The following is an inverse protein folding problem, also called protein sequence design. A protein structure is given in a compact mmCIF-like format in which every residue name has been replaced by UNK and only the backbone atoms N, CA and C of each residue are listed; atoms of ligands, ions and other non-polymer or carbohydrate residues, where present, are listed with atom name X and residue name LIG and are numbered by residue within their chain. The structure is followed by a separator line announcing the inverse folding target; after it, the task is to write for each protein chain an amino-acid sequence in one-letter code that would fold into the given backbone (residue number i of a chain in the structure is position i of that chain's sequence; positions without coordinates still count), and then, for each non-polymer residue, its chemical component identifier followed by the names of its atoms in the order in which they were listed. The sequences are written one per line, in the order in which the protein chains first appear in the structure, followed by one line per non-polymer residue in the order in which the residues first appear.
data_IF_417821775796
#
_entry.id   IF_417821775796
#
_cell.length_a   1.000
_cell.length_b   1.000
_cell.length_c   1.000
_cell.angle_alpha   90.00
_cell.angle_beta   90.00
_cell.angle_gamma   90.00
#
_symmetry.space_group_name_H-M   'P 1'
#
loop_
_entity.id
_entity.type
_entity.pdbx_description
1 polymer ?
#
# COMPACT_ATOMS: atom_id res chain seq x y z
N UNK A 1 10.89 -3.45 -38.98
CA UNK A 1 11.18 -1.91 -38.67
C UNK A 1 9.94 -1.69 -38.00
N UNK A 2 10.05 -1.35 -36.67
CA UNK A 2 10.23 0.04 -36.05
C UNK A 2 8.88 0.45 -36.17
N UNK A 3 8.18 1.11 -35.12
CA UNK A 3 8.57 1.82 -33.25
C UNK A 3 7.27 2.31 -32.75
N UNK A 4 7.36 2.22 -31.49
CA UNK A 4 7.19 3.10 -30.54
C UNK A 4 6.53 4.15 -31.14
N UNK A 5 5.62 4.72 -29.72
CA UNK A 5 5.48 4.81 -28.66
C UNK A 5 4.18 5.53 -28.09
N UNK A 6 3.17 5.07 -27.33
CA UNK A 6 2.80 6.30 -26.24
C UNK A 6 2.88 7.64 -26.41
N UNK A 7 1.66 8.07 -25.44
CA UNK A 7 0.85 9.46 -25.65
C UNK A 7 -0.17 9.64 -24.66
N UNK A 8 0.69 9.58 -23.65
CA UNK A 8 -0.18 9.81 -22.05
C UNK A 8 0.02 10.98 -21.79
N UNK A 9 -1.08 12.04 -21.49
CA UNK A 9 -1.45 13.28 -21.39
C UNK A 9 -1.17 13.53 -20.18
N UNK A 10 -0.60 15.00 -20.01
CA UNK A 10 0.15 15.46 -18.74
C UNK A 10 -0.65 16.22 -17.73
N UNK A 11 -0.70 16.20 -16.67
CA UNK A 11 -1.23 16.63 -15.22
C UNK A 11 -0.75 18.03 -15.38
N UNK A 12 -1.81 18.94 -14.87
CA UNK A 12 -1.54 20.93 -15.25
C UNK A 12 -0.96 20.77 -13.48
N UNK A 13 -0.06 21.89 -12.93
CA UNK A 13 0.22 22.09 -11.66
C UNK A 13 -0.60 23.12 -11.05
N UNK A 14 -0.76 23.12 -9.33
CA UNK A 14 -0.62 24.03 -8.61
C UNK A 14 -1.35 25.19 -8.80
N UNK A 15 -2.20 25.92 -7.86
CA UNK A 15 -2.38 27.22 -7.55
C UNK A 15 -2.80 27.28 -5.94
N UNK A 16 -2.55 28.57 -5.25
CA UNK A 16 -2.27 28.61 -4.17
C UNK A 16 -3.52 29.67 -4.01
N UNK A 17 -3.59 29.93 -2.53
CA UNK A 17 -4.18 31.10 -2.13
C UNK A 17 -5.68 30.71 -1.49
N UNK A 18 -6.24 31.06 -0.47
CA UNK A 18 -5.51 31.98 0.54
C UNK A 18 -6.87 31.69 1.99
N UNK A 19 -6.15 32.55 3.09
CA UNK A 19 -6.40 32.99 4.48
C UNK A 19 -7.58 33.33 4.38
N UNK A 20 -8.49 33.35 5.57
CA UNK A 20 -10.06 33.63 5.88
C UNK A 20 -9.87 33.72 7.50
N UNK A 21 -9.70 34.63 8.10
CA UNK A 21 -10.21 35.27 9.59
C UNK A 21 -11.79 35.28 9.73
N UNK A 22 -12.39 34.81 10.61
CA UNK A 22 -13.32 35.26 10.94
C UNK A 22 -13.98 35.29 12.35
N UNK A 23 -13.96 35.92 13.32
CA UNK A 23 -14.23 36.31 15.07
C UNK A 23 -15.82 36.56 15.00
N UNK A 24 -16.62 36.32 16.01
CA UNK A 24 -17.89 36.46 16.54
C UNK A 24 -18.33 35.39 17.26
N UNK A 25 -18.09 35.60 19.04
CA UNK A 25 -18.44 36.43 19.72
C UNK A 25 -20.09 36.27 20.00
N UNK A 26 -20.75 35.79 21.24
CA UNK A 26 -20.40 35.86 22.57
C UNK A 26 -20.95 35.02 23.84
N UNK A 27 -21.14 35.32 24.70
CA UNK A 27 -22.08 35.01 26.20
C UNK A 27 -23.10 33.93 26.39
N UNK A 28 -23.34 33.39 27.69
CA UNK A 28 -22.71 33.64 29.19
C UNK A 28 -22.69 32.89 30.10
N UNK A 29 -22.33 32.78 31.06
CA UNK A 29 -22.50 32.32 32.18
C UNK A 29 -22.47 30.52 32.98
N UNK A 30 -21.62 30.52 33.75
CA UNK A 30 -21.76 30.44 35.34
C UNK A 30 -20.91 28.88 35.52
N UNK A 31 -20.59 28.44 36.33
CA UNK A 31 -20.27 29.42 38.11
C UNK A 31 -19.26 28.14 38.77
N UNK A 32 -18.34 28.48 39.74
CA UNK A 32 -17.67 28.16 40.30
C UNK A 32 -16.03 27.47 39.99
N UNK A 33 -15.37 28.56 40.56
CA UNK A 33 -14.75 29.07 42.18
C UNK A 33 -14.27 28.09 42.12
N UNK A 34 -12.64 27.66 42.94
CA UNK A 34 -12.14 28.95 43.93
C UNK A 34 -10.55 29.49 43.38
N UNK A 35 -10.58 30.79 43.33
CA UNK A 35 -9.20 31.84 43.14
C UNK A 35 -8.39 30.99 44.39
N UNK A 36 -6.59 31.04 44.08
CA UNK A 36 -6.09 31.90 44.67
C UNK A 36 -4.69 32.11 43.74
N UNK A 37 -4.27 33.12 42.89
CA UNK A 37 -3.80 34.96 43.59
C UNK A 37 -3.25 35.03 44.70
N UNK A 38 -2.08 35.04 44.44
CA UNK A 38 -0.82 36.24 43.66
C UNK A 38 0.36 36.21 42.93
N UNK A 39 0.14 36.63 42.03
CA UNK A 39 1.44 37.04 41.55
C UNK A 39 1.86 38.46 42.03
N UNK A 40 2.87 38.40 42.60
CA UNK A 40 3.37 39.68 43.43
C UNK A 40 3.72 40.60 42.09
N UNK A 41 2.95 41.80 42.21
CA UNK A 41 3.36 43.06 41.30
C UNK A 41 4.57 43.20 41.04
N UNK A 42 5.70 43.52 39.98
CA UNK A 42 6.78 44.13 39.73
C UNK A 42 6.61 45.67 40.07
N UNK A 43 6.41 46.02 41.45
CA UNK A 43 6.50 47.44 42.14
C UNK A 43 6.27 46.98 43.43
N UNK A 44 7.59 47.11 43.80
CA UNK A 44 8.32 46.82 45.05
C UNK A 44 9.89 46.02 45.29
N UNK A 45 10.54 46.38 44.17
CA UNK A 45 11.75 46.62 44.85
C UNK A 45 11.86 47.74 45.20
N UNK A 46 11.40 47.59 46.54
CA UNK A 46 11.97 48.43 47.92
C UNK A 46 13.58 48.02 47.61
N UNK A 47 14.54 48.61 47.09
CA UNK A 47 15.24 48.52 47.02
C UNK A 47 16.34 48.30 48.61
N UNK A 48 16.15 47.24 49.31
CA UNK A 48 17.52 46.69 49.98
C UNK A 48 18.55 46.59 49.56
N UNK A 49 18.82 47.98 48.64
CA UNK A 49 20.19 47.85 49.19
C UNK A 49 21.02 47.62 50.11
N UNK A 50 21.91 46.62 49.54
CA UNK A 50 22.94 45.66 50.65
C UNK A 50 22.92 47.21 51.39
N UNK A 51 23.08 47.73 52.57
CA UNK A 51 23.60 48.72 53.49
C UNK A 51 25.31 48.43 53.69
N UNK A 52 25.85 47.80 52.16
CA UNK A 52 27.40 48.00 51.83
C UNK A 52 27.75 49.14 52.56
N UNK A 53 29.04 49.36 53.14
CA UNK A 53 29.94 50.20 53.82
C UNK A 53 30.09 51.40 53.12
N UNK A 54 29.65 51.19 51.60
CA UNK A 54 29.87 52.09 50.64
C UNK A 54 29.05 53.12 50.43
N UNK A 55 27.92 53.53 51.62
CA UNK A 55 27.23 54.06 51.95
C UNK A 55 27.01 55.01 53.49
N UNK A 56 28.02 54.66 54.25
CA UNK A 56 28.60 55.04 55.31
C UNK A 56 29.33 55.93 55.15
N UNK A 57 29.16 57.37 54.97
CA UNK A 57 30.37 58.12 55.01
C UNK A 57 30.98 58.57 56.24
N UNK A 58 32.10 58.16 56.87
CA UNK A 58 32.65 57.89 58.23
C UNK A 58 32.82 59.95 58.69
N UNK A 59 33.21 60.50 57.67
CA UNK A 59 33.77 62.05 57.70
C UNK A 59 32.30 62.82 58.38
N UNK A 60 31.30 62.62 57.15
CA UNK A 60 29.49 63.04 57.32
C UNK A 60 29.35 62.33 59.07
N UNK A 61 29.34 61.01 59.46
CA UNK A 61 28.97 60.66 60.73
C UNK A 61 29.74 61.10 61.82
N UNK A 62 31.02 61.93 61.74
CA UNK A 62 31.64 62.60 62.48
C UNK A 62 31.65 64.03 62.21
N UNK A 63 31.05 64.25 61.31
CA UNK A 63 30.95 65.77 61.17
C UNK A 63 28.93 65.99 61.70
N UNK A 64 28.35 65.04 61.78
CA UNK A 64 26.88 65.50 62.37
C UNK A 64 26.55 64.66 63.85
N UNK A 65 27.29 63.57 64.10
CA UNK A 65 27.74 62.63 65.47
C UNK A 65 28.46 63.30 66.39
N UNK A 66 29.48 63.26 65.67
CA UNK A 66 30.95 63.88 66.58
C UNK A 66 31.37 65.16 66.63
N UNK A 67 30.44 65.99 65.93
CA UNK A 67 30.77 67.42 66.06
C UNK A 67 29.95 67.64 67.28
N UNK A 68 30.47 68.36 68.43
CA UNK A 68 30.55 69.26 69.48
C UNK A 68 29.27 69.24 69.58
N UNK A 69 28.09 69.27 68.71
CA UNK A 69 26.69 69.83 68.74
C UNK A 69 25.85 69.20 69.45
N UNK A 70 26.77 68.30 69.75
CA UNK A 70 26.06 67.21 71.59
C UNK A 70 26.34 68.16 72.76
N UNK A 71 25.67 69.49 73.31
CA UNK A 71 25.93 70.16 74.01
C UNK A 71 26.78 69.92 74.88
N UNK A 72 28.44 70.68 74.52
CA UNK A 72 29.54 69.98 75.16
C UNK A 72 29.32 70.74 76.73
N UNK A 73 28.47 71.35 77.21
CA UNK A 73 28.31 71.65 78.79
C UNK A 73 28.02 70.52 79.30
N UNK A 74 27.39 69.60 78.47
CA UNK A 74 26.91 67.79 79.79
C UNK A 74 28.50 67.47 79.65
N UNK A 75 29.33 67.70 79.06
CA UNK A 75 30.75 67.16 79.08
C UNK A 75 31.76 67.95 79.70
N UNK A 76 31.75 69.28 80.06
CA UNK A 76 32.57 69.35 80.79
C UNK A 76 32.53 70.10 82.35
N UNK A 77 30.77 69.83 82.52
CA UNK A 77 29.87 70.08 83.95
C UNK A 77 30.17 68.34 84.27
N UNK A 78 30.40 67.38 83.98
CA UNK A 78 30.74 66.31 84.09
C UNK A 78 31.81 65.52 85.02
N UNK A 79 31.98 65.57 86.02
CA UNK A 79 33.06 64.83 87.04
C UNK A 79 34.12 63.79 86.10
N UNK A 80 35.66 63.95 86.31
CA UNK A 80 36.40 63.20 85.65
C UNK A 80 35.82 61.68 85.45
N UNK A 81 35.37 61.41 86.77
CA UNK A 81 34.75 59.48 86.77
C UNK A 81 33.58 59.24 86.24
N UNK A 82 32.52 59.74 85.94
CA UNK A 82 31.28 59.95 84.87
C UNK A 82 31.99 59.72 83.84
N UNK A 83 32.76 60.72 83.06
CA UNK A 83 33.24 60.52 81.94
C UNK A 83 33.61 59.28 81.80
N UNK A 84 35.08 59.09 82.94
CA UNK A 84 35.42 57.36 82.21
C UNK A 84 34.19 56.23 82.15
N UNK A 85 33.23 56.57 83.57
CA UNK A 85 32.06 55.66 83.17
C UNK A 85 31.03 55.49 81.72
N UNK A 86 31.15 56.38 80.67
CA UNK A 86 30.52 56.72 79.79
C UNK A 86 31.27 56.25 78.73
N UNK A 87 32.45 56.37 78.93
CA UNK A 87 33.70 55.82 77.48
C UNK A 87 33.73 54.44 77.95
N UNK A 88 33.69 53.62 78.99
CA UNK A 88 33.49 52.16 79.10
C UNK A 88 32.17 51.89 78.74
N UNK A 89 31.11 52.27 79.12
CA UNK A 89 29.99 52.22 78.68
C UNK A 89 29.74 52.81 77.09
N UNK A 90 29.77 53.05 76.21
CA UNK A 90 29.94 53.23 75.17
C UNK A 90 31.10 52.07 74.53
N UNK A 91 32.25 51.90 74.98
CA UNK A 91 32.87 50.74 74.85
C UNK A 91 32.38 49.31 74.67
N UNK A 92 31.32 49.15 75.86
CA UNK A 92 30.86 47.64 75.82
C UNK A 92 29.63 48.11 75.09
N UNK A 93 28.97 48.90 75.35
CA UNK A 93 28.11 48.68 73.90
C UNK A 93 28.39 48.94 72.51
N UNK A 94 29.39 49.39 71.80
CA UNK A 94 30.12 49.17 70.82
C UNK A 94 30.52 47.41 70.59
N UNK A 95 31.14 47.01 71.46
CA UNK A 95 31.61 45.64 71.20
C UNK A 95 30.57 44.86 71.43
N UNK A 96 29.11 45.15 72.17
CA UNK A 96 28.24 44.15 72.18
C UNK A 96 27.65 44.45 70.28
N UNK A 97 27.39 45.53 69.75
CA UNK A 97 26.64 45.66 68.76
C UNK A 97 27.37 45.29 67.94
N UNK A 98 28.93 44.91 67.56
CA UNK A 98 30.00 44.38 66.92
C UNK A 98 29.95 42.77 67.08
N UNK A 99 29.79 41.97 68.37
CA UNK A 99 29.32 41.06 68.16
C UNK A 99 27.78 40.23 67.50
N UNK A 100 26.81 41.42 68.08
CA UNK A 100 25.28 40.60 67.32
C UNK A 100 26.01 41.01 65.72
N UNK A 101 26.36 41.82 65.29
CA UNK A 101 26.69 42.36 63.89
C UNK A 101 27.58 40.84 62.96
N UNK A 102 28.68 40.38 64.13
CA UNK A 102 29.46 39.34 63.37
C UNK A 102 28.82 37.76 63.68
N UNK A 103 27.72 37.16 64.51
CA UNK A 103 26.86 36.63 64.10
C UNK A 103 25.72 36.53 63.57
N UNK A 104 25.06 38.02 62.88
CA UNK A 104 24.62 37.53 62.40
C UNK A 104 25.14 37.46 60.95
N UNK A 105 26.62 37.98 60.26
CA UNK A 105 27.08 38.14 59.23
C UNK A 105 27.03 36.00 59.45
N UNK A 106 27.49 35.67 59.91
CA UNK A 106 28.02 34.10 60.74
C UNK A 106 26.50 33.25 60.00
N UNK A 107 25.18 33.64 60.37
CA UNK A 107 24.34 32.68 59.99
C UNK A 107 24.04 32.91 58.79
N UNK A 108 24.23 34.37 58.15
CA UNK A 108 24.16 34.30 56.76
C UNK A 108 24.84 33.75 56.20
N UNK A 109 26.19 33.42 56.28
CA UNK A 109 27.38 33.11 55.61
C UNK A 109 26.95 31.25 55.18
N UNK A 110 26.21 30.57 56.86
CA UNK A 110 26.11 29.43 56.97
C UNK A 110 25.00 29.22 56.45
N UNK A 111 23.71 30.04 56.38
CA UNK A 111 22.83 29.68 55.23
C UNK A 111 23.11 29.59 53.87
N UNK A 112 24.07 30.40 53.19
CA UNK A 112 24.29 30.38 52.05
C UNK A 112 25.28 29.19 51.48
N UNK A 113 26.07 29.00 52.60
CA UNK A 113 26.91 27.70 52.21
C UNK A 113 26.13 26.60 52.42
N UNK A 114 24.49 26.29 53.17
CA UNK A 114 23.98 25.23 53.13
C UNK A 114 23.35 25.17 51.40
N UNK A 115 22.85 26.18 51.25
CA UNK A 115 22.19 26.69 50.12
C UNK A 115 22.70 25.76 49.10
N UNK A 116 24.37 27.05 48.83
CA UNK A 116 25.47 26.16 47.99
C UNK A 116 25.62 24.86 47.44
N UNK A 117 25.88 24.51 49.06
CA UNK A 117 25.99 22.62 49.06
C UNK A 117 25.03 21.91 48.76
N UNK A 118 23.37 22.25 48.68
CA UNK A 118 22.25 21.86 48.08
C UNK A 118 22.25 21.94 46.74
N UNK A 119 22.84 23.08 46.21
CA UNK A 119 22.76 23.13 44.59
C UNK A 119 23.43 22.55 44.03
N UNK A 120 24.88 22.19 44.51
CA UNK A 120 25.97 21.46 44.62
C UNK A 120 25.50 19.95 44.04
N UNK A 121 24.88 19.48 44.90
CA UNK A 121 24.35 17.98 45.60
C UNK A 121 23.42 18.13 44.38
N UNK A 122 22.45 18.88 44.36
CA UNK A 122 21.38 18.46 43.11
C UNK A 122 22.16 18.86 41.60
N UNK A 123 23.29 19.31 41.29
CA UNK A 123 23.69 19.81 39.85
C UNK A 123 24.67 18.39 39.62
N UNK A 124 25.43 17.96 40.56
CA UNK A 124 25.99 16.72 40.39
C UNK A 124 25.02 15.29 40.01
N UNK A 125 23.22 15.29 40.86
CA UNK A 125 22.58 14.14 40.77
C UNK A 125 21.95 14.64 39.22
N UNK A 126 21.99 15.76 38.93
CA UNK A 126 21.32 15.94 37.23
C UNK A 126 22.39 16.06 36.44
N UNK A 127 23.65 15.69 36.83
CA UNK A 127 24.92 15.58 35.43
C UNK A 127 24.92 14.15 35.33
N UNK A 128 24.58 13.53 37.00
CA UNK A 128 24.79 11.99 37.01
C UNK A 128 23.53 11.28 35.92
N UNK A 129 22.29 11.95 35.80
CA UNK A 129 21.46 11.70 35.18
C UNK A 129 21.24 11.50 33.97
N UNK A 130 22.01 12.71 33.59
CA UNK A 130 21.95 13.51 32.14
C UNK A 130 23.09 12.01 31.33
N UNK A 131 24.16 12.02 31.82
CA UNK A 131 25.02 11.03 31.37
C UNK A 131 24.34 9.60 31.56
N UNK A 132 23.76 9.10 32.24
CA UNK A 132 23.15 8.12 32.37
C UNK A 132 22.25 7.88 31.30
N UNK A 133 21.30 8.74 31.16
CA UNK A 133 20.11 8.92 29.95
C UNK A 133 20.75 8.88 28.79
N UNK A 134 22.16 9.95 28.64
CA UNK A 134 22.55 10.04 26.94
C UNK A 134 23.13 8.72 26.54
N UNK A 135 23.71 7.88 27.11
CA UNK A 135 24.39 6.90 27.29
C UNK A 135 23.51 5.32 27.16
N UNK A 136 22.62 5.55 27.12
CA UNK A 136 21.17 4.61 26.83
C UNK A 136 20.70 4.65 25.40
N UNK A 137 20.43 6.50 25.10
CA UNK A 137 19.80 6.99 23.89
C UNK A 137 20.75 6.80 22.98
N UNK A 138 22.41 6.66 22.99
CA UNK A 138 23.57 5.80 22.57
C UNK A 138 23.25 4.80 21.95
N UNK A 139 22.90 4.34 23.01
CA UNK A 139 23.00 2.53 23.00
C UNK A 139 21.86 1.88 21.85
N UNK A 140 20.14 2.24 22.40
CA UNK A 140 19.09 2.34 21.53
C UNK A 140 19.30 2.94 20.21
N UNK A 141 20.12 4.10 19.63
CA UNK A 141 20.42 4.51 18.63
C UNK A 141 21.13 3.54 17.86
N UNK A 142 22.06 2.80 18.12
CA UNK A 142 22.96 2.04 17.70
C UNK A 142 22.42 0.95 17.42
N UNK A 143 21.17 -0.07 18.74
CA UNK A 143 20.22 -1.00 18.44
C UNK A 143 19.16 -0.65 17.20
N UNK A 144 18.90 -0.03 17.29
CA UNK A 144 17.68 0.37 15.91
C UNK A 144 18.76 0.08 14.77
N UNK A 145 19.38 0.98 14.75
CA UNK A 145 20.61 1.00 13.41
C UNK A 145 21.04 -0.26 13.03
N UNK A 146 21.34 -0.99 13.45
CA UNK A 146 21.48 -2.23 13.06
C UNK A 146 20.46 -3.63 13.40
N UNK A 147 19.25 -3.16 14.28
CA UNK A 147 17.94 -3.76 13.57
C UNK A 147 17.53 -3.55 12.18
N UNK A 148 17.63 -2.19 11.81
CA UNK A 148 17.08 -1.68 10.75
C UNK A 148 18.19 -2.27 9.50
N UNK A 149 19.09 -2.10 9.61
CA UNK A 149 20.09 -2.68 8.48
C UNK A 149 20.04 -4.38 8.12
N UNK A 150 19.65 -5.01 9.28
CA UNK A 150 19.43 -6.33 9.15
C UNK A 150 18.17 -6.93 8.94
N UNK A 151 17.21 -6.07 8.97
CA UNK A 151 15.51 -5.87 8.24
C UNK A 151 15.71 -5.48 6.84
N UNK A 152 16.72 -4.69 6.20
CA UNK A 152 16.44 -4.40 5.11
C UNK A 152 17.41 -5.79 4.20
N UNK A 153 18.30 -5.88 5.04
CA UNK A 153 19.45 -6.87 3.72
C UNK A 153 18.17 -8.44 3.90
N UNK A 154 17.20 -8.80 5.09
CA UNK A 154 16.60 -9.98 5.04
C UNK A 154 15.70 -9.67 3.94
N UNK A 155 14.93 -8.44 3.93
CA UNK A 155 14.07 -8.53 2.80
C UNK A 155 15.05 -8.51 1.45
N UNK A 156 15.77 -7.95 1.43
CA UNK A 156 16.67 -7.92 -0.25
C UNK A 156 16.72 -9.14 -0.52
N UNK A 157 17.28 -10.12 0.41
CA UNK A 157 17.65 -11.80 0.24
C UNK A 157 16.20 -12.09 -0.14
N UNK A 158 15.14 -12.07 0.63
CA UNK A 158 13.93 -12.84 0.23
C UNK A 158 13.46 -12.40 -1.04
N UNK A 159 13.58 -11.06 -1.78
CA UNK A 159 13.20 -10.36 -2.74
C UNK A 159 14.12 -11.40 -3.79
N UNK A 160 15.12 -11.42 -3.96
CA UNK A 160 16.04 -11.73 -4.94
C UNK A 160 15.71 -13.26 -4.91
N UNK A 161 15.78 -14.22 -3.54
CA UNK A 161 15.27 -15.50 -3.93
C UNK A 161 13.84 -15.30 -4.69
N UNK A 162 12.93 -15.04 -4.50
CA UNK A 162 11.38 -15.09 -5.05
C UNK A 162 11.51 -14.63 -6.08
N UNK A 163 12.48 -13.66 -6.84
CA UNK A 163 12.14 -13.18 -8.20
C UNK A 163 13.41 -14.78 -8.73
N UNK A 164 14.10 -14.86 -8.26
CA UNK A 164 15.22 -16.05 -8.78
C UNK A 164 14.20 -17.48 -8.93
N UNK A 165 13.46 -17.74 -8.26
CA UNK A 165 12.17 -18.16 -8.36
C UNK A 165 11.10 -18.67 -9.19
N UNK A 166 11.00 -17.18 -9.39
CA UNK A 166 9.76 -16.75 -10.43
C UNK A 166 10.65 -17.12 -12.00
N UNK A 167 11.74 -16.45 -12.12
CA UNK A 167 12.28 -16.62 -13.64
C UNK A 167 12.28 -18.38 -13.73
N UNK A 168 12.62 -19.23 -12.47
CA UNK A 168 13.17 -20.49 -13.03
C UNK A 168 11.56 -21.16 -13.56
N UNK A 169 11.08 -20.83 -12.59
CA UNK A 169 9.25 -20.97 -13.21
C UNK A 169 8.77 -20.70 -14.54
N UNK A 170 8.52 -19.49 -14.39
CA UNK A 170 8.12 -18.98 -15.56
C UNK A 170 9.41 -19.75 -17.01
N UNK A 171 10.99 -19.32 -16.96
CA UNK A 171 11.35 -20.71 -17.79
C UNK A 171 11.24 -21.85 -18.15
N UNK A 172 11.06 -22.51 -17.47
CA UNK A 172 10.15 -23.76 -17.28
C UNK A 172 9.32 -24.16 -17.61
N UNK A 173 8.09 -23.29 -17.76
CA UNK A 173 6.72 -23.13 -18.38
C UNK A 173 6.80 -22.92 -19.87
N UNK A 174 8.06 -21.87 -20.20
CA UNK A 174 8.41 -21.59 -21.50
C UNK A 174 8.71 -22.64 -22.61
N UNK A 175 9.90 -23.23 -21.22
CA UNK A 175 10.25 -24.64 -22.40
C UNK A 175 8.86 -25.89 -22.71
N UNK A 176 8.02 -25.99 -22.06
CA UNK A 176 7.19 -26.72 -22.00
C UNK A 176 5.35 -26.40 -22.56
N UNK A 177 5.80 -24.83 -22.88
CA UNK A 177 4.78 -24.36 -24.05
C UNK A 177 5.11 -24.68 -25.20
N UNK A 178 6.27 -24.56 -25.37
CA UNK A 178 6.91 -24.55 -26.67
C UNK A 178 6.98 -25.75 -27.23
N UNK A 179 7.20 -27.19 -26.49
CA UNK A 179 7.52 -28.29 -26.86
C UNK A 179 5.76 -28.97 -26.93
N UNK A 180 5.11 -28.33 -26.44
CA UNK A 180 3.30 -28.76 -26.76
C UNK A 180 3.29 -27.97 -27.93
N UNK A 181 3.53 -27.00 -28.21
CA UNK A 181 3.18 -26.22 -29.55
C UNK A 181 3.48 -26.99 -30.63
N UNK A 182 5.27 -26.94 -30.40
CA UNK A 182 5.82 -28.31 -31.73
C UNK A 182 5.31 -29.48 -31.74
N UNK A 183 4.83 -30.15 -30.73
CA UNK A 183 4.17 -31.42 -30.77
C UNK A 183 2.44 -31.75 -31.48
N UNK A 184 2.00 -30.21 -31.21
CA UNK A 184 0.72 -29.97 -32.20
C UNK A 184 0.30 -29.29 -33.44
N UNK A 185 2.11 -28.66 -33.74
CA UNK A 185 2.27 -28.54 -35.04
C UNK A 185 2.72 -29.74 -35.82
N UNK A 186 3.27 -30.78 -35.28
CA UNK A 186 3.41 -32.00 -35.91
C UNK A 186 1.79 -33.13 -35.99
N UNK A 187 1.52 -32.81 -35.21
CA UNK A 187 -0.36 -33.51 -35.22
C UNK A 187 -0.88 -32.42 -36.46
N UNK A 188 -1.14 -31.39 -36.38
CA UNK A 188 -1.76 -30.83 -37.35
C UNK A 188 -1.37 -31.11 -39.05
N UNK A 189 0.01 -31.06 -39.33
CA UNK A 189 0.87 -31.88 -39.92
C UNK A 189 0.74 -33.00 -40.80
N UNK A 190 0.14 -34.24 -39.82
CA UNK A 190 -0.31 -35.39 -39.97
C UNK A 190 -1.88 -35.42 -40.57
N UNK A 191 -2.66 -34.92 -39.81
CA UNK A 191 -4.35 -34.94 -39.98
C UNK A 191 -4.01 -33.94 -41.21
N UNK A 192 -3.61 -32.66 -42.04
CA UNK A 192 -3.77 -32.30 -42.85
C UNK A 192 -3.45 -33.28 -44.13
N UNK A 193 -2.08 -33.74 -43.89
CA UNK A 193 -1.52 -34.85 -45.25
C UNK A 193 -3.41 -36.05 -44.98
N UNK A 194 -3.62 -36.31 -43.99
CA UNK A 194 -4.72 -37.84 -44.10
C UNK A 194 -5.57 -37.55 -44.85
N UNK A 195 -6.13 -36.18 -44.63
CA UNK A 195 -7.42 -35.31 -44.92
C UNK A 195 -7.18 -35.12 -46.23
N UNK A 196 -6.52 -34.83 -46.82
CA UNK A 196 -6.33 -34.64 -48.39
C UNK A 196 -6.16 -35.58 -48.99
N UNK A 197 -5.52 -36.73 -48.25
CA UNK A 197 -5.93 -38.20 -48.78
C UNK A 197 -7.11 -38.51 -48.84
N UNK A 198 -7.70 -38.34 -47.97
CA UNK A 198 -9.17 -38.94 -47.89
C UNK A 198 -9.63 -38.24 -49.18
N UNK A 199 -9.51 -36.69 -48.98
CA UNK A 199 -10.33 -35.96 -50.06
C UNK A 199 -9.94 -36.45 -51.65
N UNK A 200 -9.09 -37.06 -51.97
CA UNK A 200 -8.57 -37.71 -52.68
C UNK A 200 -9.44 -39.20 -53.15
N UNK A 201 -9.44 -39.58 -52.28
CA UNK A 201 -9.98 -41.04 -52.47
C UNK A 201 -11.77 -40.79 -52.39
N UNK A 202 -12.03 -39.71 -51.36
CA UNK A 202 -13.58 -39.68 -52.31
C UNK A 202 -13.64 -39.01 -53.84
N UNK A 203 -13.35 -38.07 -54.22
CA UNK A 203 -13.29 -37.72 -55.31
C UNK A 203 -13.10 -39.36 -56.26
N UNK A 204 -12.07 -39.86 -56.25
CA UNK A 204 -12.21 -41.17 -57.05
C UNK A 204 -13.22 -42.23 -56.87
N UNK A 205 -13.85 -41.96 -55.56
CA UNK A 205 -14.96 -42.96 -55.60
C UNK A 205 -16.48 -42.26 -56.14
N UNK A 206 -16.46 -40.77 -56.16
CA UNK A 206 -17.07 -40.20 -56.87
C UNK A 206 -17.34 -40.55 -58.30
N UNK A 207 -16.39 -40.17 -58.96
CA UNK A 207 -16.48 -40.56 -60.01
C UNK A 207 -16.27 -41.82 -60.93
N UNK A 208 -15.38 -42.89 -60.02
CA UNK A 208 -16.11 -44.34 -60.13
C UNK A 208 -17.86 -44.56 -59.91
N UNK A 209 -18.39 -44.13 -58.85
CA UNK A 209 -19.56 -44.06 -58.71
C UNK A 209 -20.51 -43.32 -59.68
N UNK A 210 -20.15 -42.57 -60.73
CA UNK A 210 -21.03 -41.83 -61.58
C UNK A 210 -20.69 -42.83 -62.82
N UNK A 211 -19.35 -43.46 -63.25
CA UNK A 211 -19.13 -44.41 -64.31
C UNK A 211 -20.19 -45.66 -64.32
N UNK A 212 -20.22 -46.33 -62.85
CA UNK A 212 -21.19 -47.08 -62.58
C UNK A 212 -22.63 -46.96 -62.97
N UNK A 213 -23.11 -45.81 -62.59
CA UNK A 213 -25.17 -45.13 -62.80
C UNK A 213 -24.99 -44.86 -63.95
N UNK A 214 -23.76 -44.90 -64.81
CA UNK A 214 -24.29 -44.82 -66.46
C UNK A 214 -24.16 -46.16 -66.97
N UNK A 215 -23.34 -47.31 -66.82
CA UNK A 215 -22.79 -48.17 -67.06
C UNK A 215 -24.42 -48.89 -66.77
N UNK A 216 -25.10 -48.28 -65.70
CA UNK A 216 -26.22 -49.22 -65.23
C UNK A 216 -27.45 -48.78 -66.24
N UNK A 217 -27.23 -47.65 -66.46
CA UNK A 217 -28.73 -47.04 -67.46
C UNK A 217 -28.36 -47.48 -68.81
N UNK A 218 -27.49 -47.81 -69.56
CA UNK A 218 -27.12 -48.20 -70.65
C UNK A 218 -27.21 -49.60 -70.38
N UNK A 219 -27.13 -50.90 -69.64
CA UNK A 219 -27.56 -51.80 -69.69
C UNK A 219 -28.94 -51.96 -69.52
N UNK A 220 -29.94 -51.43 -68.50
CA UNK A 220 -31.37 -51.29 -68.19
C UNK A 220 -31.38 -51.04 -69.99
N UNK A 221 -31.42 -49.82 -71.08
CA UNK A 221 -31.57 -49.95 -71.85
C UNK A 221 -31.35 -50.74 -73.09
N UNK A 222 -30.19 -51.79 -72.77
CA UNK A 222 -29.95 -52.90 -74.07
C UNK A 222 -30.96 -53.84 -73.38
N UNK A 223 -31.23 -53.56 -72.01
CA UNK A 223 -32.38 -55.22 -71.84
C UNK A 223 -33.35 -54.61 -72.24
N UNK A 224 -33.94 -53.52 -71.94
CA UNK A 224 -35.61 -53.33 -72.52
C UNK A 224 -35.46 -53.27 -74.06
N UNK A 225 -34.56 -52.94 -75.15
CA UNK A 225 -34.66 -53.28 -76.22
C UNK A 225 -34.45 -54.58 -76.38
N UNK A 226 -33.17 -55.66 -75.99
CA UNK A 226 -33.53 -57.50 -76.27
C UNK A 226 -34.62 -57.56 -76.23
N UNK A 227 -35.81 -57.02 -74.69
CA UNK A 227 -37.38 -57.76 -74.89
C UNK A 227 -37.82 -57.05 -75.95
N UNK A 228 -38.11 -55.84 -76.15
CA UNK A 228 -38.39 -55.33 -77.52
C UNK A 228 -38.54 -55.87 -78.67
N UNK A 229 -37.50 -56.29 -78.93
CA UNK A 229 -37.02 -56.91 -80.07
C UNK A 229 -37.23 -58.57 -80.16
N UNK A 230 -37.24 -59.22 -79.15
CA UNK A 230 -37.48 -60.81 -78.78
C UNK A 230 -38.94 -60.60 -78.29
N UNK A 231 -39.80 -59.27 -78.05
CA UNK A 231 -41.16 -59.85 -78.23
C UNK A 231 -41.85 -59.68 -79.14
N UNK A 232 -41.04 -58.71 -80.22
CA UNK A 232 -41.59 -58.79 -81.37
C UNK A 232 -41.52 -59.87 -82.40
N UNK A 233 -40.20 -60.28 -82.24
CA UNK A 233 -39.67 -61.73 -82.86
C UNK A 233 -40.94 -62.94 -82.76
N UNK A 234 -41.41 -62.66 -81.31
CA UNK A 234 -41.99 -63.61 -80.79
C UNK A 234 -43.55 -63.64 -81.73
N UNK A 235 -44.04 -62.72 -81.36
CA UNK A 235 -45.81 -61.84 -82.16
C UNK A 235 -45.63 -62.19 -83.79
N UNK A 236 -44.11 -62.18 -84.62
CA UNK A 236 -44.30 -62.68 -85.85
C UNK A 236 -44.23 -64.37 -85.74
N UNK A 237 -43.29 -64.76 -85.16
CA UNK A 237 -43.53 -65.97 -85.34
C UNK A 237 -44.70 -66.75 -84.91
N UNK A 238 -45.57 -66.14 -83.83
CA UNK A 238 -47.49 -66.84 -84.06
C UNK A 238 -48.02 -66.34 -85.10
N UNK A 239 -47.77 -65.54 -85.65
CA UNK A 239 -49.08 -64.77 -86.94
C UNK A 239 -48.23 -65.96 -88.17
N UNK A 240 -46.97 -66.33 -88.08
CA UNK A 240 -46.59 -67.17 -89.11
C UNK A 240 -47.58 -68.35 -89.06
N UNK A 241 -47.00 -69.47 -87.63
CA UNK A 241 -48.06 -70.13 -87.54
C UNK A 241 -49.21 -70.42 -87.40
N UNK A 242 -50.24 -69.48 -86.93
CA UNK A 242 -51.61 -69.13 -87.18
C UNK A 242 -52.04 -67.98 -88.00
N UNK A 243 -52.49 -68.14 -89.15
CA UNK A 243 -52.60 -67.31 -90.31
C UNK A 243 -54.27 -66.42 -90.18
N UNK A 244 -54.57 -67.51 -89.52
CA UNK A 244 -56.32 -67.06 -89.60
C UNK A 244 -56.48 -66.77 -87.98
N UNK A 245 -55.30 -66.22 -87.00
CA UNK A 245 -55.89 -65.81 -86.02
C UNK A 245 -55.86 -64.02 -85.80
N UNK A 246 -57.36 -63.86 -85.10
CA UNK A 246 -57.99 -62.93 -85.49
C UNK A 246 -57.21 -61.51 -84.41
N UNK A 247 -57.18 -60.48 -85.60
CA UNK A 247 -56.56 -59.23 -84.68
C UNK A 247 -56.70 -58.96 -83.30
N UNK A 248 -58.06 -58.81 -83.68
CA UNK A 248 -58.72 -58.27 -82.12
C UNK A 248 -58.49 -59.04 -81.11
N UNK A 249 -58.83 -60.05 -80.75
CA UNK A 249 -58.38 -61.03 -79.81
C UNK A 249 -57.12 -61.15 -79.74
N UNK A 250 -55.94 -60.99 -80.17
CA UNK A 250 -54.52 -60.88 -80.16
C UNK A 250 -54.25 -59.64 -79.13
N UNK A 251 -54.93 -58.60 -79.60
CA UNK A 251 -55.00 -57.52 -78.72
C UNK A 251 -55.48 -57.37 -77.60
N UNK A 252 -56.42 -58.53 -77.07
CA UNK A 252 -56.61 -58.70 -75.41
C UNK A 252 -55.55 -59.30 -74.89
N UNK A 253 -54.13 -59.98 -75.46
CA UNK A 253 -53.20 -60.65 -74.75
C UNK A 253 -52.86 -59.13 -74.07
N UNK A 254 -51.99 -59.33 -73.21
CA UNK A 254 -51.44 -58.37 -72.44
C UNK A 254 -50.46 -59.30 -71.32
N UNK A 255 -49.27 -58.60 -71.61
CA UNK A 255 -47.83 -59.55 -71.38
C UNK A 255 -47.72 -58.85 -69.72
N UNK A 256 -48.69 -57.95 -68.64
CA UNK A 256 -48.78 -57.88 -67.41
C UNK A 256 -49.90 -58.08 -67.18
N UNK A 257 -50.72 -59.20 -67.35
CA UNK A 257 -51.23 -59.97 -66.96
C UNK A 257 -51.23 -61.59 -67.16
N UNK A 258 -51.37 -61.97 -65.79
CA UNK A 258 -51.60 -63.72 -65.62
C UNK A 258 -52.57 -64.59 -66.24
N UNK A 259 -52.13 -65.67 -66.29
CA UNK A 259 -53.36 -66.78 -66.60
C UNK A 259 -53.68 -67.58 -65.33
N UNK A 260 -55.08 -67.46 -64.69
CA UNK A 260 -55.88 -67.89 -63.73
C UNK A 260 -56.83 -68.71 -64.20
N UNK A 261 -56.85 -69.88 -64.25
CA UNK A 261 -57.97 -70.89 -64.97
C UNK A 261 -58.30 -70.97 -66.38
N UNK A 262 -57.41 -69.90 -66.91
CA UNK A 262 -58.21 -69.81 -68.64
C UNK A 262 -57.82 -68.37 -69.28
N UNK A 263 -58.49 -67.98 -68.10
CA UNK A 263 -58.97 -66.54 -68.60
C UNK A 263 -57.43 -65.75 -67.82
N UNK A 264 -57.85 -64.31 -68.70
CA UNK A 264 -55.98 -63.29 -68.48
C UNK A 264 -56.91 -62.21 -67.22
N UNK A 265 -55.69 -61.94 -66.33
CA UNK A 265 -56.59 -61.12 -64.73
C UNK A 265 -55.01 -60.45 -65.07
N UNK A 266 -55.23 -59.50 -63.96
CA UNK A 266 -53.67 -58.67 -63.62
C UNK A 266 -52.83 -59.49 -62.78
N UNK A 267 -51.52 -59.63 -63.26
CA UNK A 267 -50.30 -60.11 -62.54
C UNK A 267 -50.27 -59.59 -60.78
N UNK A 268 -49.91 -60.58 -59.92
CA UNK A 268 -49.83 -60.14 -58.74
C UNK A 268 -48.54 -60.54 -58.57
N UNK A 269 -47.56 -60.22 -58.31
CA UNK A 269 -46.17 -60.09 -57.64
C UNK A 269 -46.27 -61.05 -56.77
N UNK A 270 -45.44 -62.13 -56.41
CA UNK A 270 -45.38 -63.15 -54.95
C UNK A 270 -45.00 -61.72 -53.84
N UNK A 271 -45.40 -62.02 -52.59
CA UNK A 271 -44.28 -61.58 -51.68
C UNK A 271 -43.20 -61.75 -51.24
#
# INVERSE_FOLDING_TARGET
GAVGTEGVEPPPKKQKVEKATQKAGGVDKGKGAASSSSQPSSHDAEAAAPLSWSSFDPLEFIERGVTMVGDMTRFTNTSTEDLRKKALEYEVKGTLLNYLLTNRQEQEVLEARRKVKMVDDNLADIEKRYSETKAKLEDDIKKLKEEREGEAERLKKEYEEKLSKVKESYAASETKLKENAAAQDEKLSKLSKEKNEAVLSVGTLADEKARLENDINELQLCAANQYDEGFAFAIEQVKLLFPDLDAERLGEADAMKQIVDGKLVPYVPPQ
#
